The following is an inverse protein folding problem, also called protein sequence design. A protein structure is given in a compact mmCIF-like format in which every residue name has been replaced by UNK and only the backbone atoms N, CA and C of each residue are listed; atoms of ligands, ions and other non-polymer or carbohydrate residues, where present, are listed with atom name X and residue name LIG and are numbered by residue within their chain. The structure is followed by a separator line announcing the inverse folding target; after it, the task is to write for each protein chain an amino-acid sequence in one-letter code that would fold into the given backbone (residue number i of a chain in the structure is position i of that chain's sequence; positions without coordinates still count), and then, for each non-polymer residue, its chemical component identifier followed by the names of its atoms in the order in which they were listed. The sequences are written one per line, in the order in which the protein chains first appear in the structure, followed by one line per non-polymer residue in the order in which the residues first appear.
data_IF_807449937371
#
_entry.id   IF_807449937371
#
_cell.length_a   1.000
_cell.length_b   1.000
_cell.length_c   1.000
_cell.angle_alpha   90.00
_cell.angle_beta   90.00
_cell.angle_gamma   90.00
#
_symmetry.space_group_name_H-M   'P 1'
#
loop_
_entity.id
_entity.type
_entity.pdbx_description
1 polymer ?
#
# COMPACT_ATOMS: atom_id res chain seq x y z
N UNK A 1 32.47 5.45 -6.73
CA UNK A 1 31.09 6.30 -6.79
C UNK A 1 30.17 5.39 -5.92
N UNK A 2 29.85 5.72 -4.60
CA UNK A 2 28.85 5.50 -3.61
C UNK A 2 27.46 6.40 -4.13
N UNK A 3 26.38 5.42 -4.66
CA UNK A 3 24.73 6.04 -4.29
C UNK A 3 24.14 5.12 -3.45
N UNK A 4 23.32 5.59 -2.39
CA UNK A 4 22.80 5.19 -1.52
C UNK A 4 20.74 5.33 -1.88
N UNK A 5 20.13 4.37 -2.04
CA UNK A 5 18.74 4.54 -2.60
C UNK A 5 18.19 3.87 -0.84
N UNK A 6 17.21 5.12 -0.75
CA UNK A 6 16.21 4.61 0.35
C UNK A 6 14.81 4.38 -0.45
N UNK A 7 14.72 2.86 -0.27
CA UNK A 7 13.63 2.54 -0.52
C UNK A 7 12.50 1.86 0.72
N UNK A 8 10.68 1.87 0.44
CA UNK A 8 10.08 2.01 1.70
C UNK A 8 8.69 0.47 1.09
N UNK A 9 8.85 -0.11 1.56
CA UNK A 9 7.77 -1.11 1.70
C UNK A 9 6.70 -0.59 2.09
N UNK A 10 5.81 -0.58 0.81
CA UNK A 10 4.38 0.03 0.95
C UNK A 10 2.67 -1.24 0.49
N UNK A 11 1.99 -1.17 1.15
CA UNK A 11 0.98 -1.80 0.53
C UNK A 11 1.06 -1.40 -0.94
N UNK A 12 0.01 -2.86 -1.67
CA UNK A 12 -0.41 -2.35 -2.97
C UNK A 12 -1.85 -1.93 -3.20
N UNK A 13 -1.66 -0.66 -3.22
CA UNK A 13 -2.83 0.39 -3.44
C UNK A 13 -3.82 0.25 -4.69
N UNK A 14 -3.57 0.02 -4.89
CA UNK A 14 -4.22 -0.46 -6.64
C UNK A 14 -5.34 -1.65 -6.11
N UNK A 15 -5.11 -2.45 -5.00
CA UNK A 15 -5.68 -3.72 -4.96
C UNK A 15 -6.86 -2.61 -3.71
N UNK A 16 -6.78 -1.74 -3.20
CA UNK A 16 -7.36 -1.33 -1.68
C UNK A 16 -8.45 -0.67 -2.61
N UNK A 17 -9.73 -0.87 -1.75
CA UNK A 17 -10.89 -0.29 -2.00
C UNK A 17 -11.68 0.55 -0.76
N UNK A 18 -12.86 1.48 -1.20
CA UNK A 18 -13.53 1.82 0.06
C UNK A 18 -14.70 0.90 0.72
N UNK A 19 -14.90 1.40 1.69
CA UNK A 19 -16.20 0.43 2.43
C UNK A 19 -17.78 1.58 2.33
N UNK A 20 -18.79 1.75 1.41
CA UNK A 20 -19.57 2.60 0.81
C UNK A 20 -20.84 2.71 2.22
N UNK A 21 -20.54 2.00 2.69
CA UNK A 21 -21.73 2.17 4.01
C UNK A 21 -20.74 3.22 5.07
N UNK A 22 -19.69 2.68 5.39
CA UNK A 22 -18.58 3.31 6.64
C UNK A 22 -17.88 4.09 6.39
N UNK A 23 -17.72 4.46 4.87
CA UNK A 23 -16.63 5.19 4.46
C UNK A 23 -15.49 5.68 4.82
N UNK A 24 -14.87 3.69 4.71
CA UNK A 24 -13.48 3.68 5.06
C UNK A 24 -12.67 2.75 4.67
N UNK A 25 -11.82 2.22 4.48
CA UNK A 25 -10.37 1.83 3.64
C UNK A 25 -10.47 0.14 4.20
N UNK A 26 -10.53 -0.86 3.18
CA UNK A 26 -10.69 -1.78 3.07
C UNK A 26 -9.07 -2.03 2.51
N UNK A 27 -8.37 -2.44 3.43
CA UNK A 27 -7.00 -2.87 3.03
C UNK A 27 -6.39 -4.08 3.95
N UNK A 28 -7.31 -5.13 4.56
CA UNK A 28 -6.76 -6.36 4.72
C UNK A 28 -6.93 -6.99 3.57
N UNK A 29 -5.33 -8.10 4.00
CA UNK A 29 -4.96 -9.03 1.98
C UNK A 29 -4.52 -8.29 1.44
N UNK A 30 -3.78 -7.26 1.42
CA UNK A 30 -3.54 -6.56 0.22
C UNK A 30 -2.24 -7.18 0.46
N UNK A 31 -1.04 -7.17 -0.42
CA UNK A 31 -0.10 -7.12 -0.71
C UNK A 31 1.16 -6.48 -0.31
N UNK A 32 2.37 -6.31 0.55
CA UNK A 32 3.13 -5.54 0.49
C UNK A 32 4.04 -5.46 -0.13
N UNK A 33 4.18 -4.23 -1.16
CA UNK A 33 5.11 -4.44 -2.58
C UNK A 33 6.61 -3.26 -2.08
N UNK A 34 7.57 -3.11 -3.02
CA UNK A 34 8.63 -2.22 -2.66
C UNK A 34 8.44 -1.26 -3.50
#
# INVERSE_FOLDING_TARGET
MNIIVCIKQVPDTTNIKINPDTNTLIRTGVESII
#
